data_IF_141987247367
#
_entry.id   IF_141987247367
#
_cell.length_a   1.000
_cell.length_b   1.000
_cell.length_c   1.000
_cell.angle_alpha   90.00
_cell.angle_beta   90.00
_cell.angle_gamma   90.00
#
_symmetry.space_group_name_H-M   'P 1'
#
loop_
_entity.id
_entity.type
_entity.pdbx_description
1 polymer ?
#
# COMPACT_ATOMS: atom_id res chain seq x y z
N UNK A 1 12.50 11.05 21.95
CA UNK A 1 10.76 10.77 23.00
C UNK A 1 11.44 12.19 23.49
N UNK A 2 9.67 12.76 23.14
CA UNK A 2 9.07 13.87 23.97
C UNK A 2 8.71 13.49 25.15
N UNK A 3 9.07 13.17 26.67
CA UNK A 3 8.77 13.01 27.76
C UNK A 3 7.91 13.72 28.08
N UNK A 4 6.29 13.24 28.15
CA UNK A 4 5.32 14.14 28.82
C UNK A 4 5.56 14.80 30.46
N UNK A 5 5.72 16.05 30.33
CA UNK A 5 6.02 16.40 31.56
C UNK A 5 4.65 16.80 32.48
N UNK A 6 3.52 16.74 31.78
CA UNK A 6 1.89 16.73 32.67
C UNK A 6 1.26 16.03 32.58
N UNK A 7 0.35 15.64 33.10
CA UNK A 7 -0.68 14.66 32.65
C UNK A 7 -1.62 15.08 31.89
N UNK A 8 -1.65 16.46 31.33
CA UNK A 8 -2.21 16.75 29.98
C UNK A 8 -1.88 16.45 28.72
N UNK A 9 -0.56 16.30 28.76
CA UNK A 9 0.56 16.28 28.03
C UNK A 9 1.01 14.65 27.63
N UNK A 10 0.56 14.13 28.46
CA UNK A 10 0.25 12.32 28.54
C UNK A 10 -1.25 12.03 27.90
N UNK A 11 -2.08 12.80 28.05
CA UNK A 11 -3.40 12.79 27.46
C UNK A 11 -3.82 13.49 26.29
N UNK A 12 -3.15 14.38 25.71
CA UNK A 12 -3.07 14.77 24.33
C UNK A 12 -2.05 13.94 23.74
N UNK A 13 -0.83 12.93 24.27
CA UNK A 13 -0.23 12.09 23.36
C UNK A 13 -0.64 10.68 23.61
N UNK A 14 -1.90 10.63 24.31
CA UNK A 14 -2.02 9.16 24.17
C UNK A 14 -3.65 9.51 22.82
N UNK A 15 -4.00 10.56 23.06
CA UNK A 15 -4.95 11.12 21.75
C UNK A 15 -4.51 11.42 20.47
N UNK A 16 -3.01 11.33 20.32
CA UNK A 16 -2.45 11.29 18.98
C UNK A 16 -1.99 10.04 18.71
N UNK A 17 -2.66 9.04 18.96
CA UNK A 17 -1.75 8.04 18.84
C UNK A 17 -1.75 7.11 16.75
N UNK A 18 -1.27 8.39 16.38
CA UNK A 18 -1.44 8.18 14.63
C UNK A 18 -0.61 6.74 14.67
N UNK A 19 0.74 6.80 15.32
CA UNK A 19 2.24 5.96 14.92
C UNK A 19 1.47 4.32 15.50
N UNK A 20 0.38 4.54 16.31
CA UNK A 20 -0.33 3.16 16.92
C UNK A 20 -1.34 2.49 15.45
N UNK A 21 -1.76 3.49 14.91
CA UNK A 21 -2.66 2.97 14.19
C UNK A 21 -1.91 2.72 12.83
N UNK A 22 -1.10 3.24 12.74
CA UNK A 22 -0.24 2.59 11.20
C UNK A 22 0.64 1.95 11.86
N UNK A 23 0.75 1.36 13.10
CA UNK A 23 1.28 0.15 13.50
C UNK A 23 0.82 -1.26 13.53
N UNK A 24 -0.87 -0.98 13.89
CA UNK A 24 -1.82 -1.73 13.77
C UNK A 24 -2.04 -2.08 12.46
N UNK A 25 -2.31 -1.18 11.14
CA UNK A 25 -2.59 -1.00 10.24
C UNK A 25 -1.43 -2.19 9.68
N UNK A 26 -0.18 -1.92 9.78
CA UNK A 26 0.97 -2.40 8.77
C UNK A 26 1.05 -4.04 9.27
N UNK A 27 0.36 -4.25 10.56
CA UNK A 27 0.31 -5.68 10.88
C UNK A 27 -0.72 -6.51 9.97
N UNK A 28 -2.01 -5.61 10.09
CA UNK A 28 -3.58 -5.79 9.58
C UNK A 28 -3.29 -6.36 7.89
N UNK A 29 -2.76 -5.23 7.81
CA UNK A 29 -2.62 -4.83 6.30
C UNK A 29 -1.48 -5.99 5.62
N UNK A 30 -0.40 -6.37 6.39
CA UNK A 30 0.42 -7.24 5.57
C UNK A 30 0.04 -8.94 5.48
N UNK A 31 -1.26 -9.33 6.93
CA UNK A 31 -1.67 -10.08 7.05
C UNK A 31 -2.96 -10.61 5.66
N UNK A 32 -3.41 -9.62 5.55
CA UNK A 32 -4.53 -9.68 4.82
C UNK A 32 -3.58 -9.64 3.15
N UNK A 33 -2.74 -8.75 2.51
CA UNK A 33 -1.87 -8.68 1.15
C UNK A 33 -1.53 -10.04 1.13
N UNK A 34 -0.62 -10.94 2.32
CA UNK A 34 -0.08 -12.18 2.30
C UNK A 34 -1.51 -13.09 1.52
N UNK A 35 -2.87 -13.32 1.88
CA UNK A 35 -3.82 -14.05 1.75
C UNK A 35 -4.18 -13.36 0.12
N UNK A 36 -4.29 -12.13 -0.10
CA UNK A 36 -5.08 -11.35 -1.64
C UNK A 36 -3.76 -11.92 -2.48
N UNK A 37 -2.21 -11.92 -2.07
CA UNK A 37 -1.33 -11.94 -3.06
C UNK A 37 -1.19 -13.17 -3.43
N UNK A 38 -1.62 -14.78 -2.37
CA UNK A 38 -1.64 -16.07 -2.64
C UNK A 38 -2.46 -16.12 -3.46
N UNK A 39 -3.68 -15.68 -3.00
CA UNK A 39 -4.82 -16.25 -4.23
C UNK A 39 -4.88 -15.61 -5.52
N UNK A 40 -4.25 -14.17 -5.39
CA UNK A 40 -4.09 -13.67 -6.71
C UNK A 40 -3.01 -14.71 -8.01
N UNK A 41 -2.00 -14.93 -7.19
CA UNK A 41 -1.15 -15.91 -7.82
C UNK A 41 -2.07 -17.41 -8.23
N UNK A 42 -2.76 -18.20 -7.41
CA UNK A 42 -3.35 -19.03 -7.31
C UNK A 42 -4.03 -18.91 -8.92
N UNK A 43 -4.81 -17.78 -9.16
CA UNK A 43 -6.04 -17.34 -9.71
C UNK A 43 -5.31 -17.47 -11.02
N UNK A 44 -4.19 -16.69 -11.39
CA UNK A 44 -3.31 -16.15 -12.07
C UNK A 44 -2.47 -16.69 -13.16
N UNK A 45 -1.61 -17.58 -12.42
CA UNK A 45 -0.45 -18.83 -12.78
C UNK A 45 -1.25 -20.28 -12.08
N UNK A 46 -2.52 -20.40 -11.58
CA UNK A 46 -2.15 -22.43 -11.47
C UNK A 46 -3.50 -22.62 -12.15
N UNK A 47 -4.79 -22.00 -12.12
CA UNK A 47 -6.18 -22.11 -13.06
C UNK A 47 -6.07 -21.84 -14.53
N UNK A 48 -4.89 -21.11 -15.02
CA UNK A 48 -4.84 -20.53 -16.12
C UNK A 48 -3.49 -21.28 -17.02
N UNK A 49 -3.55 -22.09 -17.97
CA UNK A 49 -2.74 -22.75 -18.90
C UNK A 49 -1.86 -21.54 -19.22
N UNK A 50 -0.47 -22.03 -19.47
CA UNK A 50 0.39 -20.90 -19.89
C UNK A 50 0.41 -20.32 -21.62
N UNK A 51 -0.71 -21.02 -22.21
CA UNK A 51 -0.99 -20.87 -23.47
C UNK A 51 -2.18 -20.21 -23.49
N UNK A 52 -3.03 -20.03 -22.51
CA UNK A 52 -3.90 -19.29 -22.47
C UNK A 52 -3.62 -18.23 -21.78
N UNK A 53 -2.24 -17.49 -21.59
CA UNK A 53 -2.18 -16.30 -21.07
C UNK A 53 -2.02 -15.03 -21.68
N UNK A 54 -3.11 -14.91 -22.53
CA UNK A 54 -3.31 -14.07 -23.95
C UNK A 54 -3.32 -12.47 -23.14
N UNK A 55 -3.57 -11.35 -24.08
CA UNK A 55 -4.32 -10.51 -23.86
C UNK A 55 -5.33 -10.21 -23.86
N UNK A 56 -6.20 -11.33 -24.26
CA UNK A 56 -7.82 -10.85 -24.43
C UNK A 56 -8.36 -11.39 -23.00
N UNK A 57 -7.48 -13.18 -22.78
CA UNK A 57 -7.74 -13.39 -21.86
C UNK A 57 -7.49 -12.49 -20.34
N UNK A 58 -6.80 -11.70 -20.21
CA UNK A 58 -6.52 -10.64 -19.10
C UNK A 58 -7.68 -9.90 -19.39
N UNK A 59 -8.04 -8.93 -20.14
CA UNK A 59 -9.10 -8.14 -20.32
C UNK A 59 -10.70 -8.76 -20.62
N UNK A 60 -10.97 -10.01 -20.35
CA UNK A 60 -11.94 -10.60 -20.48
C UNK A 60 -11.99 -10.74 -18.86
N UNK A 61 -11.01 -11.15 -18.25
CA UNK A 61 -11.13 -11.51 -16.52
C UNK A 61 -10.98 -10.35 -16.00
N UNK A 62 -10.60 -9.01 -16.58
CA UNK A 62 -10.95 -7.54 -16.14
C UNK A 62 -12.45 -6.98 -16.26
N UNK A 63 -12.85 -7.78 -17.26
CA UNK A 63 -14.85 -7.36 -17.42
C UNK A 63 -15.33 -7.50 -16.40
N UNK A 64 -15.14 -8.74 -15.31
CA UNK A 64 -15.92 -8.89 -14.49
C UNK A 64 -15.02 -8.03 -13.41
N UNK A 65 -16.24 -7.25 -12.39
CA UNK A 65 -16.41 -5.99 -11.45
C UNK A 65 -15.88 -6.44 -10.20
N UNK A 66 -15.66 -7.81 -9.72
CA UNK A 66 -15.68 -8.25 -8.65
C UNK A 66 -13.95 -8.47 -8.62
N UNK A 67 -13.68 -9.31 -10.13
CA UNK A 67 -12.29 -9.43 -10.09
C UNK A 67 -11.45 -8.15 -10.49
N UNK A 68 -11.85 -7.20 -11.09
CA UNK A 68 -11.11 -5.94 -10.87
C UNK A 68 -11.21 -5.05 -9.52
N UNK A 69 -12.16 -5.54 -8.80
CA UNK A 69 -12.23 -4.46 -7.19
C UNK A 69 -11.07 -5.36 -7.19
N UNK A 70 -10.99 -6.62 -6.81
CA UNK A 70 -10.11 -7.24 -6.32
C UNK A 70 -8.20 -6.95 -6.42
N UNK A 71 -8.59 -6.64 -7.71
CA UNK A 71 -7.16 -6.57 -8.62
C UNK A 71 -6.92 -4.61 -7.81
N UNK A 72 -7.51 -4.52 -7.78
CA UNK A 72 -7.55 -2.68 -6.66
C UNK A 72 -7.15 -2.81 -5.46
N UNK A 73 -7.86 -3.45 -5.10
CA UNK A 73 -7.71 -3.70 -3.50
C UNK A 73 -6.55 -4.25 -3.32
N UNK A 74 -5.69 -5.33 -4.20
CA UNK A 74 -4.38 -5.53 -4.19
C UNK A 74 -3.47 -4.31 -4.34
N UNK A 75 -3.46 -3.44 -5.67
CA UNK A 75 -2.94 -2.40 -5.54
C UNK A 75 -2.45 -1.08 -4.40
N UNK A 76 -4.30 -0.88 -4.00
CA UNK A 76 -4.54 -0.11 -2.57
C UNK A 76 -3.73 -0.38 -1.77
N UNK A 77 -3.85 -1.54 -1.25
CA UNK A 77 -3.07 -2.13 0.54
C UNK A 77 -1.63 -2.09 0.07
N UNK A 78 -1.41 -2.46 -0.88
CA UNK A 78 0.05 -2.71 -1.49
C UNK A 78 1.14 -1.61 -1.25
N UNK A 79 0.24 -0.56 -2.09
CA UNK A 79 0.92 0.86 -2.32
C UNK A 79 1.41 1.50 -0.64
N UNK A 80 -0.27 1.12 0.09
CA UNK A 80 -0.13 1.78 1.23
C UNK A 80 0.89 1.50 2.42
N UNK A 81 0.53 0.04 2.41
CA UNK A 81 1.76 -0.93 3.15
C UNK A 81 3.27 -0.22 2.88
N UNK A 82 3.42 -0.69 1.65
CA UNK A 82 4.68 -0.44 1.47
C UNK A 82 5.07 1.26 1.52
N UNK A 83 4.05 2.17 1.15
CA UNK A 83 4.70 3.36 1.36
C UNK A 83 4.94 3.69 3.34
N UNK A 84 4.27 3.13 4.04
CA UNK A 84 4.45 3.41 5.13
C UNK A 84 5.52 2.62 5.42
N UNK A 85 5.90 1.57 5.43
CA UNK A 85 6.82 0.88 5.16
C UNK A 85 8.35 1.66 4.84
N UNK A 86 8.34 2.03 4.09
CA UNK A 86 9.69 2.86 3.25
C UNK A 86 9.61 4.19 4.12
N UNK A 87 8.34 4.74 4.47
CA UNK A 87 8.62 5.81 5.45
C UNK A 87 9.30 5.51 6.52
N UNK A 88 9.45 4.74 6.84
CA UNK A 88 10.80 4.09 8.45
C UNK A 88 11.56 4.16 7.54
N UNK A 89 12.21 3.32 6.52
CA UNK A 89 13.35 3.52 6.39
C UNK A 89 13.99 4.88 5.70
N UNK A 90 13.11 5.58 4.80
CA UNK A 90 14.00 7.22 4.63
C UNK A 90 14.12 7.91 5.87
N UNK A 91 13.44 7.76 7.05
CA UNK A 91 13.59 8.03 8.38
C UNK A 91 15.29 8.15 9.19
N UNK A 92 15.07 6.78 8.65
CA UNK A 92 16.08 6.01 9.57
C UNK A 92 17.84 6.52 8.72
N UNK A 93 17.70 6.55 7.20
CA UNK A 93 18.74 6.53 6.59
C UNK A 93 19.01 8.17 5.82
N UNK A 94 17.97 8.67 6.03
CA UNK A 94 18.11 10.38 5.56
C UNK A 94 18.27 11.31 6.48
N UNK A 95 19.48 11.54 7.56
CA UNK A 95 19.88 12.11 8.72
C UNK A 95 19.53 13.86 8.32
N UNK A 96 19.09 13.97 7.44
CA UNK A 96 19.30 15.58 7.45
C UNK A 96 17.91 15.86 7.15
N UNK A 97 17.36 17.11 7.91
CA UNK A 97 16.29 16.83 7.75
C UNK A 97 15.36 17.68 6.36
N UNK A 98 15.93 18.57 5.72
CA UNK A 98 15.59 19.13 4.46
C UNK A 98 15.53 18.03 3.28
N UNK A 99 16.38 17.17 3.30
CA UNK A 99 16.87 16.24 2.46
C UNK A 99 15.71 15.21 2.61
N UNK A 100 15.26 15.09 3.84
CA UNK A 100 14.33 13.70 4.42
C UNK A 100 13.04 14.59 3.78
N UNK A 101 12.20 15.62 3.87
CA UNK A 101 11.20 16.11 3.58
C UNK A 101 11.20 16.06 1.94
N UNK A 102 12.74 16.41 0.74
CA UNK A 102 12.25 16.31 -0.37
C UNK A 102 12.39 15.54 -0.83
N UNK A 103 13.24 14.03 0.19
CA UNK A 103 13.35 12.97 -0.45
C UNK A 103 11.65 12.21 -0.44
N UNK A 104 10.75 12.29 1.01
CA UNK A 104 9.27 11.80 1.04
C UNK A 104 8.85 12.70 0.36
N UNK A 105 8.27 13.48 -0.13
CA UNK A 105 7.48 14.53 -0.87
C UNK A 105 8.05 13.63 -2.53
N UNK A 106 8.90 14.00 -3.15
CA UNK A 106 9.17 12.98 -4.31
C UNK A 106 8.70 11.43 -4.04
N UNK A 107 8.89 10.52 -3.03
CA UNK A 107 8.30 9.38 -2.69
C UNK A 107 7.01 9.44 -2.92
N UNK A 108 6.24 10.38 -1.96
CA UNK A 108 4.84 10.20 -2.01
C UNK A 108 4.19 10.36 -3.44
N UNK A 109 4.52 11.67 -4.13
CA UNK A 109 4.34 11.94 -5.71
C UNK A 109 4.50 10.94 -6.49
N UNK A 110 5.29 9.95 -6.79
CA UNK A 110 5.96 8.68 -7.08
C UNK A 110 4.64 7.73 -7.00
N UNK A 111 4.41 7.71 -5.21
CA UNK A 111 3.35 6.72 -5.20
C UNK A 111 2.13 6.92 -5.49
N UNK A 112 1.36 8.09 -5.86
CA UNK A 112 0.20 9.08 -5.87
C UNK A 112 0.47 8.73 -7.55
N UNK A 113 1.07 8.81 -8.00
CA UNK A 113 1.06 8.50 -9.67
C UNK A 113 0.70 7.43 -9.81
N UNK A 114 1.81 6.12 -9.07
CA UNK A 114 1.26 4.48 -10.32
C UNK A 114 0.03 4.52 -9.24
N UNK A 115 -0.69 4.75 -7.86
CA UNK A 115 -1.45 4.26 -7.51
C UNK A 115 -2.72 5.15 -8.90
N UNK A 116 -2.72 6.52 -8.97
CA UNK A 116 -3.42 6.87 -10.22
C UNK A 116 -3.32 6.35 -11.33
N UNK A 117 -2.43 5.89 -11.79
CA UNK A 117 -2.24 5.49 -13.24
C UNK A 117 -2.21 3.17 -13.36
N UNK A 118 -2.32 3.28 -12.44
CA UNK A 118 -3.11 1.84 -11.44
C UNK A 118 -3.97 1.65 -11.95
N UNK A 119 -4.76 2.74 -10.95
CA UNK A 119 -6.36 2.82 -10.91
C UNK A 119 -7.12 3.36 -12.13
N UNK A 120 -6.62 4.32 -12.95
CA UNK A 120 -7.16 4.40 -14.80
C UNK A 120 -6.89 3.64 -15.20
N UNK A 121 -5.98 2.59 -14.95
CA UNK A 121 -5.39 1.49 -16.20
C UNK A 121 -6.60 0.57 -15.97
N UNK A 122 -6.61 0.26 -14.66
CA UNK A 122 -7.52 -0.96 -14.26
C UNK A 122 -8.83 -0.66 -14.29
N UNK A 123 -9.51 0.08 -14.38
CA UNK A 123 -11.06 1.09 -14.94
C UNK A 123 -11.00 1.17 -16.06
N UNK A 124 -10.47 2.02 -17.07
CA UNK A 124 -10.31 2.03 -18.42
C UNK A 124 -10.84 0.80 -19.21
N UNK A 125 -10.29 -0.53 -18.69
CA UNK A 125 -10.51 -1.90 -19.74
C UNK A 125 -11.65 -2.59 -19.23
#
# INVERSE_FOLDING_TARGET
MIRARTFTDARQQAHSNAELHWWIFMRISGLILMFLILGHVYMTFIQVSESDATFDAVVNKLANPAWKFYNWLILSLSLLHGANGARYSIEDYVRSRPNRAWVKGVFYTVIALLFAFGTVGLFSI
#
